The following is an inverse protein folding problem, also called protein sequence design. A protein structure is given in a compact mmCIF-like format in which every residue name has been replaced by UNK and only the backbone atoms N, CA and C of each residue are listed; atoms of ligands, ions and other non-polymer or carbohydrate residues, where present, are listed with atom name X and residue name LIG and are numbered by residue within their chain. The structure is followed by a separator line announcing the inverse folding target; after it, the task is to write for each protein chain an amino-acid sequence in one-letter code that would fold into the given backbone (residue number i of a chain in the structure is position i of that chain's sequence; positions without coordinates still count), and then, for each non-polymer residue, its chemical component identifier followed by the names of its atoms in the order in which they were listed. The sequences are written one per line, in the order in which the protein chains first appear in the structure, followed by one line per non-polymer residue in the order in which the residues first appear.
data_IF_342648612144
#
_entry.id   IF_342648612144
#
_cell.length_a   1.000
_cell.length_b   1.000
_cell.length_c   1.000
_cell.angle_alpha   90.00
_cell.angle_beta   90.00
_cell.angle_gamma   90.00
#
_symmetry.space_group_name_H-M   'P 1'
#
loop_
_entity.id
_entity.type
_entity.pdbx_description
1 polymer ?
#
# COMPACT_ATOMS: atom_id res chain seq x y z
N UNK A 1 9.66 24.80 -82.59
CA UNK A 1 9.19 26.63 -82.66
C UNK A 1 9.73 26.88 -80.80
N UNK A 2 10.17 27.38 -80.78
CA UNK A 2 10.69 29.01 -80.63
C UNK A 2 10.24 29.78 -79.53
N UNK A 3 10.80 30.54 -78.52
CA UNK A 3 12.22 31.01 -78.58
C UNK A 3 12.68 31.48 -76.84
N UNK A 4 13.79 31.76 -76.98
CA UNK A 4 14.21 32.56 -75.88
C UNK A 4 13.64 33.56 -75.62
N UNK A 5 14.09 33.87 -74.28
CA UNK A 5 14.46 35.55 -73.58
C UNK A 5 14.89 35.14 -72.07
N UNK A 6 16.00 35.50 -71.77
CA UNK A 6 17.11 35.81 -70.81
C UNK A 6 16.33 37.13 -70.25
N UNK A 7 16.51 36.94 -68.75
CA UNK A 7 16.86 38.54 -67.92
C UNK A 7 17.38 38.34 -66.56
N UNK A 8 18.55 38.83 -66.55
CA UNK A 8 19.55 38.44 -65.38
C UNK A 8 19.04 40.08 -64.46
N UNK A 9 19.05 39.65 -62.87
CA UNK A 9 19.65 40.91 -61.78
C UNK A 9 19.03 40.21 -60.74
N UNK A 10 19.93 39.88 -59.85
CA UNK A 10 21.05 41.25 -58.91
C UNK A 10 20.80 40.37 -57.88
N UNK A 11 21.90 40.22 -57.19
CA UNK A 11 22.55 39.77 -55.98
C UNK A 11 22.58 40.88 -55.05
N UNK A 12 21.25 40.68 -54.03
CA UNK A 12 21.42 41.45 -52.38
C UNK A 12 22.22 41.06 -51.35
N UNK A 13 22.95 40.88 -51.20
CA UNK A 13 23.77 40.40 -50.31
C UNK A 13 22.96 40.27 -48.55
N UNK A 14 22.60 39.41 -48.13
CA UNK A 14 22.20 39.13 -46.98
C UNK A 14 23.07 39.80 -45.95
N UNK A 15 23.12 40.67 -44.64
CA UNK A 15 24.00 41.23 -44.05
C UNK A 15 23.29 40.13 -42.78
N UNK A 16 25.00 38.98 -42.43
CA UNK A 16 24.96 38.55 -41.61
C UNK A 16 25.37 38.99 -40.05
N UNK A 17 23.81 39.14 -39.56
CA UNK A 17 24.52 40.19 -37.91
C UNK A 17 25.04 39.19 -37.33
N UNK A 18 26.53 40.01 -37.14
CA UNK A 18 27.52 39.22 -36.12
C UNK A 18 26.70 39.67 -34.71
N UNK A 19 27.05 38.13 -34.39
CA UNK A 19 26.54 38.40 -32.73
C UNK A 19 27.33 38.55 -32.24
N UNK A 20 27.87 40.06 -31.31
CA UNK A 20 29.15 40.38 -30.50
C UNK A 20 29.77 39.41 -30.03
N UNK A 21 31.00 39.40 -29.54
CA UNK A 21 31.95 37.97 -28.78
C UNK A 21 31.51 38.28 -27.45
N UNK A 22 30.92 39.48 -27.39
CA UNK A 22 31.15 39.85 -25.70
C UNK A 22 29.36 38.40 -24.90
N UNK A 23 28.18 38.43 -25.89
CA UNK A 23 27.05 37.61 -25.88
C UNK A 23 27.74 36.17 -25.80
N UNK A 24 28.39 35.91 -26.94
CA UNK A 24 28.94 34.21 -26.67
C UNK A 24 30.04 34.00 -25.72
N UNK A 25 30.77 34.82 -25.10
CA UNK A 25 31.90 35.04 -23.59
C UNK A 25 31.13 34.84 -22.44
N UNK A 26 29.29 35.22 -22.13
CA UNK A 26 28.77 35.13 -21.23
C UNK A 26 27.84 34.00 -21.11
N UNK A 27 27.77 33.34 -22.50
CA UNK A 27 27.07 32.33 -22.40
C UNK A 27 27.95 30.73 -22.21
N UNK A 28 28.93 31.38 -22.08
CA UNK A 28 30.05 30.19 -21.89
C UNK A 28 30.30 29.99 -20.25
N UNK A 29 30.45 31.34 -19.72
CA UNK A 29 30.60 31.21 -18.02
C UNK A 29 29.51 30.55 -17.16
N UNK A 30 28.67 30.56 -17.86
CA UNK A 30 27.59 29.74 -17.05
C UNK A 30 27.44 28.45 -16.99
N UNK A 31 27.68 28.10 -18.40
CA UNK A 31 27.79 26.40 -18.74
C UNK A 31 29.27 25.60 -18.20
N UNK A 32 30.14 26.51 -17.55
CA UNK A 32 31.41 26.16 -17.13
C UNK A 32 31.69 26.10 -15.38
N UNK A 33 29.84 26.68 -14.96
CA UNK A 33 30.08 27.12 -13.34
C UNK A 33 30.92 25.31 -12.60
N UNK A 34 31.57 25.87 -11.74
CA UNK A 34 31.73 24.26 -10.65
C UNK A 34 31.22 23.72 -10.45
N UNK A 35 31.08 22.51 -9.82
CA UNK A 35 29.56 21.54 -9.90
C UNK A 35 29.06 21.84 -8.20
N UNK A 36 30.23 22.59 -7.16
CA UNK A 36 29.94 23.37 -6.34
C UNK A 36 28.89 24.22 -6.19
N UNK A 37 29.24 25.06 -7.05
CA UNK A 37 28.54 26.59 -7.04
C UNK A 37 27.12 26.20 -7.51
N UNK A 38 26.97 25.08 -8.57
CA UNK A 38 25.86 24.64 -9.19
C UNK A 38 24.78 23.93 -8.12
N UNK A 39 25.70 23.43 -7.14
CA UNK A 39 24.60 22.45 -6.03
C UNK A 39 24.12 23.40 -5.20
N UNK A 40 25.11 24.78 -4.86
CA UNK A 40 24.62 25.90 -4.37
C UNK A 40 23.43 26.28 -4.77
N UNK A 41 23.38 27.12 -5.77
CA UNK A 41 22.50 27.63 -6.87
C UNK A 41 21.57 26.29 -6.54
N UNK A 42 21.22 25.18 -7.08
CA UNK A 42 20.06 24.44 -7.07
C UNK A 42 19.65 23.87 -6.00
N UNK A 43 20.14 24.17 -4.36
CA UNK A 43 19.79 24.15 -3.22
C UNK A 43 18.81 25.13 -2.88
N UNK A 44 19.10 25.96 -3.75
CA UNK A 44 17.83 27.93 -3.43
C UNK A 44 16.46 27.23 -4.25
N UNK A 45 16.62 26.11 -5.27
CA UNK A 45 15.55 26.39 -6.29
C UNK A 45 14.74 24.90 -5.63
N UNK A 46 13.43 24.89 -6.26
CA UNK A 46 12.13 23.97 -5.42
C UNK A 46 12.62 23.04 -6.88
N UNK A 47 11.78 22.18 -6.87
CA UNK A 47 11.95 20.65 -7.38
C UNK A 47 11.59 20.73 -8.64
N UNK A 48 10.65 22.11 -9.42
CA UNK A 48 10.32 22.34 -10.81
C UNK A 48 11.25 23.37 -11.65
N UNK A 49 11.95 24.21 -10.48
CA UNK A 49 13.09 25.30 -11.04
C UNK A 49 14.36 24.61 -11.12
N UNK A 50 14.34 23.71 -10.34
CA UNK A 50 15.52 22.34 -10.68
C UNK A 50 15.77 21.86 -11.77
N UNK A 51 14.43 21.45 -12.12
CA UNK A 51 13.98 20.53 -13.09
C UNK A 51 14.69 21.45 -14.87
N UNK A 52 13.96 22.42 -14.77
CA UNK A 52 14.13 23.36 -15.90
C UNK A 52 15.51 24.13 -15.50
N UNK A 53 16.10 24.23 -14.46
CA UNK A 53 17.70 24.51 -15.04
C UNK A 53 18.74 23.51 -15.65
N UNK A 54 18.22 22.03 -15.15
CA UNK A 54 18.96 21.43 -15.78
C UNK A 54 18.39 20.67 -17.24
N UNK A 55 17.63 21.83 -17.93
CA UNK A 55 17.55 22.08 -19.50
C UNK A 55 18.86 23.05 -19.92
N UNK A 56 19.64 23.97 -19.31
CA UNK A 56 20.11 24.65 -19.60
C UNK A 56 21.37 24.29 -20.54
N UNK A 57 22.38 23.16 -20.44
CA UNK A 57 22.87 22.34 -20.91
C UNK A 57 23.73 21.12 -19.65
N UNK A 58 24.12 20.64 -20.73
CA UNK A 58 24.40 19.01 -20.75
C UNK A 58 25.40 19.41 -18.98
N UNK A 59 26.09 19.96 -19.00
CA UNK A 59 26.79 20.40 -17.65
C UNK A 59 25.89 20.53 -16.26
N UNK A 60 25.14 21.26 -16.81
CA UNK A 60 23.65 21.59 -15.40
C UNK A 60 23.01 20.34 -15.12
N UNK A 61 23.01 19.45 -16.35
CA UNK A 61 21.93 18.36 -16.08
C UNK A 61 22.79 17.63 -15.33
N UNK A 62 24.06 17.03 -15.60
CA UNK A 62 24.71 16.26 -15.13
C UNK A 62 24.76 16.39 -13.39
N UNK A 63 24.55 17.78 -13.28
CA UNK A 63 25.08 17.93 -11.77
C UNK A 63 23.63 17.80 -10.86
N UNK A 64 22.51 17.91 -12.06
CA UNK A 64 20.96 17.54 -11.53
C UNK A 64 20.89 16.19 -10.71
N UNK A 65 21.82 15.47 -11.35
CA UNK A 65 21.66 14.04 -11.12
C UNK A 65 22.49 13.18 -10.05
N UNK A 66 23.15 14.24 -8.91
CA UNK A 66 23.92 14.06 -8.38
C UNK A 66 23.12 13.75 -6.84
N UNK A 67 23.12 12.98 -6.20
CA UNK A 67 22.15 11.86 -5.12
C UNK A 67 21.38 12.89 -4.28
N UNK A 68 22.10 13.72 -4.04
CA UNK A 68 21.94 14.61 -3.12
C UNK A 68 20.13 15.22 -3.08
N UNK A 69 19.80 15.28 -4.61
CA UNK A 69 18.80 15.54 -5.21
C UNK A 69 17.63 14.33 -5.21
N UNK A 70 18.33 13.43 -5.26
CA UNK A 70 17.32 12.24 -4.65
C UNK A 70 17.41 11.03 -4.25
N UNK A 71 17.01 11.59 -3.00
CA UNK A 71 17.41 10.96 -1.79
C UNK A 71 16.04 9.55 -1.82
N UNK A 72 15.06 10.29 -2.27
CA UNK A 72 13.95 9.23 -2.44
C UNK A 72 13.55 9.25 -3.78
N UNK A 73 13.19 7.92 -4.67
CA UNK A 73 12.94 7.85 -5.48
C UNK A 73 11.52 6.58 -5.66
N UNK A 74 10.75 6.85 -6.21
CA UNK A 74 9.38 5.76 -7.16
C UNK A 74 10.17 5.48 -8.53
N UNK A 75 9.91 4.41 -8.37
CA UNK A 75 10.47 3.44 -9.47
C UNK A 75 8.96 2.71 -10.11
N UNK A 76 8.36 3.74 -11.07
CA UNK A 76 7.17 2.72 -11.85
C UNK A 76 7.39 1.64 -12.81
N UNK A 77 7.33 1.00 -12.52
CA UNK A 77 7.32 -0.09 -13.91
C UNK A 77 6.14 -1.31 -14.15
N UNK A 78 5.91 -0.46 -14.74
CA UNK A 78 4.55 -0.50 -15.88
C UNK A 78 4.65 -0.77 -17.27
N UNK A 79 4.06 -1.25 -18.18
CA UNK A 79 3.97 -1.87 -19.82
C UNK A 79 3.78 -0.47 -20.14
N UNK A 80 3.46 0.63 -19.79
CA UNK A 80 3.07 1.66 -20.89
C UNK A 80 3.88 2.61 -20.08
N UNK A 81 5.18 2.69 -19.73
CA UNK A 81 6.15 3.72 -19.59
C UNK A 81 7.44 2.79 -19.30
N UNK A 82 7.36 1.90 -19.91
CA UNK A 82 8.94 0.92 -19.62
C UNK A 82 10.17 1.44 -19.50
N UNK A 83 10.08 2.12 -21.03
CA UNK A 83 11.31 2.90 -21.19
C UNK A 83 11.67 4.24 -21.01
N UNK A 84 10.57 4.85 -20.02
CA UNK A 84 10.84 6.00 -18.46
C UNK A 84 11.38 5.29 -17.16
N UNK A 85 10.91 4.29 -17.18
CA UNK A 85 11.36 3.11 -16.12
C UNK A 85 13.13 2.82 -16.16
N UNK A 86 13.05 2.33 -17.46
CA UNK A 86 14.46 1.72 -17.74
C UNK A 86 15.27 2.92 -17.84
N UNK A 87 14.98 4.37 -18.32
CA UNK A 87 15.91 5.39 -18.17
C UNK A 87 16.17 5.95 -16.39
N UNK A 88 14.92 5.70 -15.63
CA UNK A 88 15.17 5.91 -14.13
C UNK A 88 15.78 5.02 -13.39
N UNK A 89 15.94 3.66 -14.09
CA UNK A 89 16.78 2.51 -12.78
C UNK A 89 17.98 2.81 -13.44
N UNK A 90 18.76 2.87 -14.92
CA UNK A 90 20.16 3.14 -14.67
C UNK A 90 21.07 4.47 -14.24
N UNK A 91 19.76 5.45 -14.29
CA UNK A 91 20.17 6.55 -13.99
C UNK A 91 20.46 7.01 -12.44
N UNK A 92 19.36 6.31 -11.60
CA UNK A 92 19.50 6.32 -10.17
C UNK A 92 19.71 4.92 -9.52
N UNK A 93 19.86 4.14 -9.59
CA UNK A 93 19.61 2.69 -9.14
C UNK A 93 20.57 2.50 -8.12
N UNK A 94 21.65 3.15 -8.66
CA UNK A 94 22.89 3.33 -7.43
C UNK A 94 23.27 4.30 -6.61
N UNK A 95 22.03 5.25 -6.66
CA UNK A 95 22.09 6.87 -6.02
C UNK A 95 21.58 6.82 -4.81
N UNK A 96 20.16 6.29 -4.71
CA UNK A 96 18.87 6.63 -3.88
C UNK A 96 19.12 5.88 -2.50
N UNK A 97 18.97 6.31 -1.91
CA UNK A 97 18.61 6.27 -0.35
C UNK A 97 17.72 5.55 -0.14
N UNK A 98 16.57 5.94 -1.02
CA UNK A 98 14.85 4.94 -0.47
C UNK A 98 14.77 5.33 -1.97
N UNK A 99 14.01 3.55 -1.72
CA UNK A 99 13.47 3.03 -3.36
C UNK A 99 11.91 2.53 -3.15
N UNK A 100 11.12 3.01 -3.94
CA UNK A 100 10.05 2.36 -3.70
C UNK A 100 9.71 2.32 -5.21
N UNK A 101 8.95 0.91 -5.22
CA UNK A 101 9.06 0.01 -6.47
C UNK A 101 7.60 0.22 -6.79
N UNK A 102 6.96 0.56 -7.83
CA UNK A 102 5.66 0.23 -7.97
C UNK A 102 5.79 -0.69 -9.18
N UNK A 103 5.29 -1.95 -9.15
CA UNK A 103 5.58 -2.89 -10.41
C UNK A 103 4.73 -3.76 -10.60
N UNK A 104 4.33 -3.78 -12.22
CA UNK A 104 3.58 -4.63 -12.51
C UNK A 104 4.22 -5.95 -12.88
N UNK A 105 3.75 -6.93 -11.64
CA UNK A 105 4.77 -8.30 -10.96
C UNK A 105 4.00 -9.17 -12.44
N UNK A 106 2.97 -8.88 -13.15
CA UNK A 106 2.60 -9.83 -13.79
C UNK A 106 3.12 -9.71 -15.19
N UNK A 107 3.99 -8.83 -15.76
CA UNK A 107 3.99 -9.05 -17.02
C UNK A 107 6.24 -8.89 -17.09
N UNK A 108 6.33 -10.03 -18.02
CA UNK A 108 8.19 -9.95 -18.02
C UNK A 108 8.50 -9.25 -18.16
N UNK A 109 8.47 -8.68 -18.92
CA UNK A 109 9.19 -7.22 -19.54
C UNK A 109 9.47 -6.32 -18.37
N UNK A 110 8.51 -6.16 -17.16
CA UNK A 110 8.45 -5.63 -16.17
C UNK A 110 9.42 -5.82 -14.75
N UNK A 111 8.97 -7.62 -14.84
CA UNK A 111 10.29 -8.31 -14.49
C UNK A 111 11.67 -8.07 -14.39
N UNK A 112 11.44 -8.18 -15.99
CA UNK A 112 13.23 -8.06 -16.11
C UNK A 112 13.79 -7.01 -16.18
N UNK A 113 13.18 -5.46 -15.75
CA UNK A 113 14.05 -4.26 -14.94
C UNK A 113 13.61 -3.63 -14.17
N UNK A 114 12.97 -4.89 -13.04
CA UNK A 114 12.84 -5.31 -11.56
C UNK A 114 13.82 -6.23 -11.26
N UNK A 115 14.68 -7.01 -11.70
CA UNK A 115 15.51 -7.19 -11.94
C UNK A 115 16.78 -6.55 -12.16
N UNK A 116 16.62 -5.99 -13.43
CA UNK A 116 17.69 -5.06 -13.49
C UNK A 116 18.15 -3.69 -12.29
N UNK A 117 16.82 -3.19 -11.95
CA UNK A 117 16.62 -2.09 -10.95
C UNK A 117 17.45 -2.76 -9.62
N UNK A 118 17.05 -4.19 -8.77
CA UNK A 118 17.82 -4.75 -8.03
C UNK A 118 18.68 -5.07 -8.00
N UNK A 119 19.48 -5.41 -9.16
CA UNK A 119 21.23 -5.72 -9.13
C UNK A 119 21.61 -4.35 -9.06
N UNK A 120 21.39 -2.90 -9.30
CA UNK A 120 21.91 -1.69 -9.20
C UNK A 120 21.72 -1.63 -7.73
N UNK A 121 20.74 -1.55 -7.20
CA UNK A 121 20.49 -1.59 -5.68
C UNK A 121 21.41 -2.75 -4.73
N UNK A 122 21.36 -3.48 -5.42
CA UNK A 122 22.88 -4.74 -4.99
C UNK A 122 24.05 -3.82 -4.59
N UNK A 123 24.14 -2.64 -5.30
CA UNK A 123 25.66 -2.04 -5.43
C UNK A 123 25.79 -0.82 -4.74
N UNK A 124 24.73 -0.52 -4.34
CA UNK A 124 23.96 1.05 -3.67
C UNK A 124 24.52 0.93 -2.69
N UNK A 125 25.63 1.41 -2.06
CA UNK A 125 25.89 1.31 -0.41
C UNK A 125 24.76 2.14 0.37
N UNK A 126 24.15 3.19 -0.26
CA UNK A 126 23.56 4.73 0.78
C UNK A 126 21.80 4.14 0.78
N UNK A 127 21.62 2.68 0.43
CA UNK A 127 20.50 2.12 0.14
C UNK A 127 19.99 2.23 1.65
N UNK A 128 18.75 2.57 2.22
CA UNK A 128 18.45 2.29 3.32
C UNK A 128 16.73 2.17 3.67
N UNK A 129 15.87 1.96 2.35
CA UNK A 129 14.64 1.48 2.16
C UNK A 129 14.84 0.92 1.04
N UNK A 130 14.03 0.05 1.01
CA UNK A 130 13.22 -0.44 -0.09
C UNK A 130 12.14 -1.36 0.09
N UNK A 131 11.49 -0.73 -0.68
CA UNK A 131 10.21 -1.18 -0.80
C UNK A 131 9.21 -1.13 -1.83
N UNK A 132 8.65 -2.50 -2.08
CA UNK A 132 8.28 -3.41 -3.13
C UNK A 132 6.37 -3.51 -3.03
N UNK A 133 5.85 -2.26 -4.17
CA UNK A 133 3.94 -2.28 -4.23
C UNK A 133 4.05 -3.02 -5.85
N UNK A 134 3.98 -4.19 -5.93
CA UNK A 134 3.51 -5.18 -6.50
C UNK A 134 1.76 -4.81 -7.32
N UNK A 135 1.46 -5.58 -8.76
CA UNK A 135 0.27 -5.53 -8.96
C UNK A 135 -0.74 -6.60 -8.25
N UNK A 136 0.25 -7.26 -7.98
CA UNK A 136 -0.25 -8.68 -7.53
C UNK A 136 0.90 -9.47 -6.73
N UNK A 137 0.16 -10.48 -5.93
CA UNK A 137 0.92 -11.51 -4.98
C UNK A 137 2.02 -12.23 -5.58
N UNK A 138 1.86 -12.30 -6.52
CA UNK A 138 2.67 -13.56 -7.11
C UNK A 138 3.84 -12.79 -8.99
N UNK A 139 5.03 -13.31 -8.79
CA UNK A 139 5.68 -12.91 -9.91
C UNK A 139 5.69 -13.75 -11.03
N UNK A 140 5.54 -13.32 -12.42
CA UNK A 140 5.95 -13.31 -13.55
C UNK A 140 7.24 -13.31 -13.55
N UNK A 141 7.95 -14.98 -13.99
CA UNK A 141 9.65 -14.80 -13.63
C UNK A 141 10.15 -15.02 -14.90
N UNK A 142 10.95 -13.83 -15.39
CA UNK A 142 11.29 -13.91 -16.60
C UNK A 142 12.46 -15.68 -16.87
N UNK A 143 12.03 -16.46 -17.77
CA UNK A 143 13.07 -18.05 -17.64
C UNK A 143 14.26 -17.34 -18.65
N UNK A 144 14.48 -16.63 -19.05
CA UNK A 144 15.85 -16.21 -19.55
C UNK A 144 17.19 -16.02 -18.21
N UNK A 145 16.43 -15.42 -17.39
CA UNK A 145 17.81 -15.08 -15.99
C UNK A 145 17.70 -16.37 -15.15
N UNK A 146 16.28 -16.93 -14.85
CA UNK A 146 16.37 -18.24 -14.05
C UNK A 146 16.81 -19.38 -14.37
N UNK A 147 16.94 -19.62 -15.75
CA UNK A 147 17.52 -21.38 -16.05
C UNK A 147 16.61 -22.23 -15.61
N UNK A 148 15.44 -22.15 -15.24
CA UNK A 148 14.26 -22.95 -14.54
C UNK A 148 13.28 -21.69 -14.18
N UNK A 149 11.69 -21.52 -14.50
CA UNK A 149 11.06 -21.08 -15.01
C UNK A 149 10.70 -20.28 -13.82
N UNK A 150 10.77 -20.82 -12.69
CA UNK A 150 9.83 -20.59 -11.13
C UNK A 150 10.36 -20.11 -9.98
N UNK A 151 12.12 -20.18 -10.08
CA UNK A 151 13.09 -19.89 -8.80
C UNK A 151 12.96 -18.50 -8.58
N UNK A 152 12.01 -17.74 -7.59
CA UNK A 152 12.21 -16.76 -7.08
C UNK A 152 13.74 -16.58 -6.14
N UNK A 153 14.62 -17.50 -6.18
CA UNK A 153 15.75 -17.56 -5.32
C UNK A 153 16.79 -16.38 -5.96
N UNK A 154 16.86 -16.60 -7.62
CA UNK A 154 17.60 -15.24 -8.20
C UNK A 154 16.71 -13.85 -7.82
N UNK A 155 16.23 -13.76 -7.58
CA UNK A 155 15.37 -12.44 -6.59
C UNK A 155 16.01 -12.26 -5.38
N UNK A 156 16.16 -13.49 -4.39
CA UNK A 156 16.85 -13.72 -3.53
C UNK A 156 18.75 -13.49 -3.75
N UNK A 157 19.13 -13.80 -4.36
CA UNK A 157 20.16 -13.58 -4.39
C UNK A 157 20.73 -12.04 -5.05
N UNK A 158 19.68 -11.02 -5.52
CA UNK A 158 19.92 -9.70 -5.57
C UNK A 158 19.83 -9.03 -4.17
N UNK A 159 18.20 -9.43 -3.60
CA UNK A 159 17.89 -8.41 -2.25
C UNK A 159 18.89 -8.91 -1.08
N UNK A 160 19.37 -10.29 -0.88
CA UNK A 160 20.77 -10.39 0.05
C UNK A 160 21.48 -9.11 0.10
N UNK A 161 22.40 -8.50 -0.93
CA UNK A 161 23.88 -7.77 -0.34
C UNK A 161 22.66 -6.24 -0.13
N UNK A 162 21.34 -5.74 -0.57
CA UNK A 162 20.79 -4.94 0.36
C UNK A 162 20.19 -4.81 1.26
N UNK A 163 20.25 -6.17 1.97
CA UNK A 163 19.53 -6.35 3.15
C UNK A 163 19.99 -5.96 4.76
N UNK A 164 21.52 -6.01 4.72
CA UNK A 164 21.95 -5.43 5.97
C UNK A 164 22.26 -3.99 5.71
N UNK A 165 21.79 -3.34 4.78
CA UNK A 165 21.87 -1.65 4.82
C UNK A 165 20.33 -0.81 5.71
N UNK A 166 19.59 -2.01 5.10
CA UNK A 166 18.39 -1.63 5.32
C UNK A 166 17.98 -0.91 6.56
N UNK A 167 16.80 -0.21 6.90
CA UNK A 167 16.27 0.07 7.96
C UNK A 167 15.00 0.40 7.49
N UNK A 168 13.95 0.31 6.93
CA UNK A 168 12.45 0.36 5.73
C UNK A 168 13.18 -1.41 5.11
N UNK A 169 12.55 -2.25 4.68
CA UNK A 169 11.79 -3.35 3.96
C UNK A 169 10.53 -4.12 4.08
N UNK A 170 9.97 -3.96 3.23
CA UNK A 170 9.35 -5.03 2.75
C UNK A 170 9.52 -5.84 1.53
N UNK A 171 8.24 -6.95 1.83
CA UNK A 171 8.36 -7.78 0.75
C UNK A 171 7.27 -7.50 -0.45
N UNK A 172 6.64 -6.54 -0.36
CA UNK A 172 5.27 -6.06 -0.79
C UNK A 172 3.98 -7.08 -0.84
N UNK A 173 3.95 -8.06 0.17
CA UNK A 173 2.58 -8.88 0.23
C UNK A 173 3.10 -9.89 -0.85
N UNK A 174 4.12 -10.06 -0.92
CA UNK A 174 4.41 -11.10 -2.38
C UNK A 174 4.64 -11.87 -1.57
N UNK A 175 3.67 -13.43 -1.71
CA UNK A 175 3.53 -14.78 -1.60
C UNK A 175 5.14 -15.89 -1.72
N UNK A 176 5.46 -15.33 -2.89
CA UNK A 176 7.18 -16.13 -3.32
C UNK A 176 8.04 -16.19 -2.74
N UNK A 177 8.17 -14.75 -1.89
CA UNK A 177 9.32 -13.96 -1.39
C UNK A 177 8.86 -15.15 0.15
N UNK A 178 7.96 -15.52 0.58
CA UNK A 178 7.70 -15.70 2.06
C UNK A 178 8.28 -17.14 2.58
N UNK A 179 9.02 -18.19 1.18
CA UNK A 179 9.58 -19.32 1.39
C UNK A 179 10.83 -18.86 1.96
N UNK A 180 11.18 -17.35 1.67
CA UNK A 180 12.89 -17.01 2.21
C UNK A 180 12.40 -16.29 3.35
N UNK A 181 11.89 -16.06 4.59
CA UNK A 181 11.44 -15.10 5.50
C UNK A 181 12.55 -15.49 6.49
N UNK A 182 13.17 -16.69 6.63
CA UNK A 182 14.32 -17.19 7.31
C UNK A 182 15.75 -16.04 6.92
N UNK A 183 15.88 -16.68 5.78
CA UNK A 183 17.13 -15.95 5.17
C UNK A 183 17.35 -14.52 5.14
N UNK A 184 16.04 -13.66 4.73
CA UNK A 184 15.18 -12.35 5.24
C UNK A 184 16.03 -11.74 6.35
N UNK A 185 15.15 -12.48 7.54
CA UNK A 185 15.30 -12.15 8.74
C UNK A 185 17.00 -12.03 9.46
N UNK A 186 18.24 -12.97 8.94
CA UNK A 186 19.39 -13.42 9.01
C UNK A 186 19.67 -12.54 7.96
N UNK A 187 19.68 -12.07 6.98
CA UNK A 187 20.64 -11.27 6.41
C UNK A 187 20.03 -9.35 6.79
N UNK A 188 19.08 -9.19 7.51
CA UNK A 188 18.68 -7.67 8.36
C UNK A 188 19.54 -7.23 9.18
N UNK A 189 20.55 -5.89 9.05
CA UNK A 189 20.68 -5.76 10.60
C UNK A 189 19.50 -5.47 11.33
N UNK A 190 19.56 -6.10 12.52
CA UNK A 190 18.46 -5.66 13.72
C UNK A 190 18.83 -4.59 14.18
N UNK A 191 20.23 -3.87 14.46
CA UNK A 191 20.01 -2.63 15.29
C UNK A 191 19.74 -1.81 13.88
N UNK A 192 19.75 -1.41 13.06
CA UNK A 192 19.10 -0.58 11.98
C UNK A 192 17.72 -0.81 11.48
N UNK A 193 17.15 -1.71 11.60
CA UNK A 193 15.40 -1.66 10.96
C UNK A 193 14.75 -1.04 11.87
N UNK A 194 13.73 -0.46 11.19
CA UNK A 194 12.47 0.38 12.14
C UNK A 194 11.56 -0.41 11.30
N UNK A 195 10.80 -0.57 10.07
CA UNK A 195 9.99 -1.21 9.53
C UNK A 195 9.81 -2.03 8.90
N UNK A 196 9.26 -3.40 8.94
CA UNK A 196 9.75 -4.50 8.57
C UNK A 196 8.06 -5.32 7.73
N UNK A 197 7.72 -4.85 6.41
CA UNK A 197 6.65 -5.55 5.97
C UNK A 197 6.94 -7.52 5.29
N UNK A 198 6.66 -8.13 6.53
CA UNK A 198 6.63 -10.16 6.28
C UNK A 198 5.39 -10.29 5.95
N UNK A 199 4.33 -9.62 5.82
CA UNK A 199 3.06 -9.93 5.69
C UNK A 199 2.87 -10.47 4.52
N UNK A 200 1.90 -10.94 3.72
CA UNK A 200 1.62 -11.66 2.24
C UNK A 200 0.32 -11.48 2.35
N UNK A 201 -0.08 -11.63 0.52
CA UNK A 201 -1.28 -11.90 -0.14
C UNK A 201 -1.33 -13.59 -0.55
N UNK A 202 -2.23 -14.21 -0.38
CA UNK A 202 -1.91 -15.61 -0.91
C UNK A 202 -2.83 -15.84 -2.74
N UNK A 203 -2.45 -16.35 -3.19
CA UNK A 203 -2.66 -16.55 -4.52
C UNK A 203 -4.11 -17.56 -4.71
N UNK A 204 -3.61 -18.47 -3.85
CA UNK A 204 -4.86 -19.28 -3.57
C UNK A 204 -5.02 -19.62 -2.22
N UNK A 205 -5.84 -19.18 -1.39
CA UNK A 205 -5.66 -19.09 0.01
C UNK A 205 -6.92 -19.83 0.56
N UNK A 206 -7.08 -20.76 0.06
CA UNK A 206 -7.65 -22.16 0.40
C UNK A 206 -6.50 -23.39 0.74
N UNK A 207 -5.43 -23.03 -0.56
CA UNK A 207 -4.25 -24.18 -0.35
C UNK A 207 -3.07 -23.44 -0.99
N UNK A 208 -2.18 -22.62 0.08
CA UNK A 208 -0.92 -22.21 0.41
C UNK A 208 -0.27 -23.25 1.55
N UNK A 209 0.74 -22.71 1.29
CA UNK A 209 1.97 -23.22 1.90
C UNK A 209 2.26 -22.40 3.38
N UNK A 210 3.05 -22.71 4.28
CA UNK A 210 2.46 -22.00 5.12
C UNK A 210 4.25 -21.70 5.70
N UNK A 211 4.89 -20.62 5.40
CA UNK A 211 7.08 -20.63 5.38
C UNK A 211 6.79 -20.31 7.39
N UNK A 212 7.55 -20.49 7.88
CA UNK A 212 8.00 -20.32 9.37
C UNK A 212 8.95 -20.05 9.27
N UNK A 213 9.10 -19.22 10.22
CA UNK A 213 10.28 -18.82 10.59
C UNK A 213 9.91 -18.89 12.20
N UNK A 214 11.66 -19.47 12.87
CA UNK A 214 11.49 -19.18 14.35
C UNK A 214 11.32 -17.59 15.23
N UNK A 215 10.18 -17.76 15.96
CA UNK A 215 10.13 -16.18 16.17
C UNK A 215 11.35 -15.87 17.44
N UNK A 216 12.19 -16.52 17.55
CA UNK A 216 13.81 -15.83 18.29
C UNK A 216 13.82 -15.17 17.38
N UNK A 217 14.34 -15.10 16.61
CA UNK A 217 14.33 -14.45 15.25
C UNK A 217 13.95 -12.82 14.96
N UNK A 218 12.88 -12.73 15.57
CA UNK A 218 12.12 -11.29 15.87
C UNK A 218 13.12 -10.34 17.11
N UNK A 219 13.52 -11.36 18.05
CA UNK A 219 13.87 -10.77 19.45
C UNK A 219 14.66 -9.51 18.98
N UNK A 220 15.78 -10.06 18.28
CA UNK A 220 16.96 -8.58 18.58
C UNK A 220 16.78 -7.29 17.88
N UNK A 221 15.70 -7.59 16.97
CA UNK A 221 15.20 -6.11 16.05
C UNK A 221 14.49 -4.99 17.36
N UNK A 222 15.11 -4.57 18.00
CA UNK A 222 14.56 -3.79 19.69
C UNK A 222 14.55 -1.70 18.76
N UNK A 223 14.44 -1.77 17.69
CA UNK A 223 14.59 -0.96 16.89
C UNK A 223 12.95 -0.75 16.37
N UNK A 224 12.37 -1.88 16.07
CA UNK A 224 10.98 -2.02 15.32
C UNK A 224 10.23 -0.96 16.07
N UNK A 225 9.64 -0.26 14.98
CA UNK A 225 8.27 1.15 15.14
C UNK A 225 7.33 0.07 14.40
N UNK A 226 7.26 -0.60 13.62
CA UNK A 226 6.28 -1.06 12.48
C UNK A 226 6.32 -2.77 12.26
N UNK A 227 5.77 -3.41 12.25
CA UNK A 227 5.76 -5.07 11.49
C UNK A 227 4.86 -5.55 10.89
N UNK A 228 4.99 -6.18 9.97
CA UNK A 228 3.57 -6.61 9.27
C UNK A 228 3.97 -8.28 8.97
N UNK A 229 3.06 -8.90 9.46
CA UNK A 229 3.33 -10.70 9.39
C UNK A 229 2.01 -11.21 8.51
N UNK A 230 1.92 -12.36 8.47
CA UNK A 230 1.30 -13.27 8.52
C UNK A 230 0.67 -14.39 10.02
N UNK A 231 -1.13 -13.91 9.81
CA UNK A 231 -1.38 -14.93 11.19
C UNK A 231 -1.07 -15.98 11.42
N UNK A 232 -0.82 -16.84 10.39
CA UNK A 232 0.50 -18.11 10.67
C UNK A 232 1.71 -18.20 11.32
N UNK A 233 2.47 -16.84 11.55
CA UNK A 233 2.99 -17.01 12.54
C UNK A 233 2.81 -16.55 14.02
N UNK A 234 2.05 -15.54 13.97
CA UNK A 234 1.41 -15.51 15.37
C UNK A 234 0.91 -15.90 16.43
N UNK A 235 1.82 -16.12 17.59
CA UNK A 235 1.54 -16.96 18.42
C UNK A 235 1.95 -16.04 19.67
N UNK A 236 1.59 -16.36 20.92
CA UNK A 236 1.88 -16.26 22.54
C UNK A 236 3.34 -15.92 22.24
N UNK A 237 4.44 -17.09 22.25
CA UNK A 237 5.98 -16.99 22.19
C UNK A 237 6.10 -15.41 21.08
N UNK A 238 5.60 -15.39 20.19
CA UNK A 238 5.92 -14.41 18.93
C UNK A 238 5.37 -13.19 19.84
N UNK A 239 4.34 -12.83 20.60
CA UNK A 239 4.07 -11.66 21.22
C UNK A 239 4.70 -11.20 22.09
N UNK A 240 5.54 -12.29 23.06
CA UNK A 240 6.41 -12.31 24.32
C UNK A 240 7.70 -11.91 23.54
N UNK A 241 8.55 -12.12 22.54
CA UNK A 241 9.61 -12.05 21.59
C UNK A 241 10.01 -10.65 21.41
N UNK A 242 8.57 -9.93 21.21
CA UNK A 242 8.04 -8.17 20.43
C UNK A 242 8.42 -7.50 21.81
N UNK A 243 8.33 -7.90 22.99
CA UNK A 243 8.72 -7.35 24.76
C UNK A 243 10.16 -6.32 24.16
N UNK A 244 10.85 -6.91 23.02
CA UNK A 244 11.98 -5.89 23.33
C UNK A 244 12.30 -5.11 22.13
N UNK A 245 10.99 -5.09 21.26
CA UNK A 245 10.97 -3.95 20.08
C UNK A 245 10.19 -3.00 21.20
N UNK A 246 10.56 -1.58 22.25
CA UNK A 246 10.10 -1.15 23.09
C UNK A 246 9.25 0.16 22.45
N UNK A 247 9.92 0.35 20.82
CA UNK A 247 9.39 1.46 19.98
C UNK A 247 8.22 0.86 19.23
N UNK A 248 7.67 -0.46 19.30
CA UNK A 248 6.81 -0.49 18.35
C UNK A 248 5.38 0.39 18.32
N UNK A 249 4.94 0.93 17.48
CA UNK A 249 3.67 2.13 16.70
C UNK A 249 2.56 0.89 16.65
N UNK A 250 3.04 -0.36 15.78
CA UNK A 250 2.37 -0.63 14.92
C UNK A 250 2.70 -1.93 14.80
N UNK A 251 1.57 -3.25 15.29
CA UNK A 251 1.56 -4.53 14.58
C UNK A 251 0.41 -4.82 13.08
N UNK A 252 1.11 -5.02 12.44
CA UNK A 252 -0.04 -5.57 10.92
C UNK A 252 -0.21 -6.77 10.89
N UNK A 253 -1.31 -7.67 10.51
CA UNK A 253 -1.48 -9.18 10.68
C UNK A 253 -1.96 -9.71 9.65
N UNK A 254 -1.64 -9.92 8.74
CA UNK A 254 -3.03 -10.63 7.58
C UNK A 254 -3.50 -12.24 7.68
N UNK A 255 -4.62 -12.11 7.65
CA UNK A 255 -5.35 -13.58 7.97
C UNK A 255 -6.11 -14.04 7.09
N UNK A 256 -5.32 -15.22 6.02
CA UNK A 256 -5.79 -15.70 5.10
C UNK A 256 -7.42 -16.95 5.41
N UNK A 257 -6.92 -17.67 6.39
CA UNK A 257 -7.33 -18.93 7.09
C UNK A 257 -6.82 -19.25 8.55
N UNK A 258 -7.67 -20.30 9.14
CA UNK A 258 -7.51 -20.56 10.58
C UNK A 258 -6.99 -22.18 10.67
N UNK A 259 -5.79 -22.55 10.79
CA UNK A 259 -5.52 -23.63 10.52
C UNK A 259 -5.28 -24.38 11.51
N UNK A 260 -5.93 -26.09 11.65
CA UNK A 260 -6.33 -26.42 13.12
C UNK A 260 -5.43 -26.53 14.01
N UNK A 261 -4.19 -26.89 13.28
CA UNK A 261 -3.08 -26.98 14.42
C UNK A 261 -2.38 -25.58 14.62
N UNK A 262 -3.26 -24.26 14.79
CA UNK A 262 -2.34 -23.12 14.88
C UNK A 262 -2.64 -23.20 16.58
N UNK A 263 -1.35 -22.62 17.09
CA UNK A 263 -1.55 -22.15 18.60
C UNK A 263 -2.33 -21.22 18.57
N UNK A 264 -2.76 -20.40 18.13
CA UNK A 264 -3.58 -19.11 18.39
C UNK A 264 -2.70 -18.08 19.76
N UNK A 265 -3.58 -17.07 20.11
CA UNK A 265 -3.22 -16.51 21.03
C UNK A 265 -4.30 -16.61 22.83
N UNK A 266 -3.49 -15.94 23.27
CA UNK A 266 -4.41 -16.06 24.46
C UNK A 266 -4.92 -14.69 24.84
N UNK A 267 -5.51 -14.49 26.00
CA UNK A 267 -5.86 -13.01 26.27
C UNK A 267 -5.06 -12.78 27.15
N UNK A 268 -4.26 -13.79 27.92
CA UNK A 268 -2.91 -13.24 28.63
C UNK A 268 -1.66 -12.55 28.07
N UNK A 269 -1.18 -13.29 27.08
CA UNK A 269 -0.49 -12.83 25.82
C UNK A 269 -0.86 -11.65 25.56
N UNK A 270 -1.63 -11.23 25.21
CA UNK A 270 -2.42 -9.58 24.44
C UNK A 270 -2.10 -8.79 25.88
N UNK A 271 -2.45 -9.15 27.22
CA UNK A 271 -2.76 -8.50 28.17
C UNK A 271 -1.16 -7.91 28.76
N UNK A 272 -0.35 -9.06 28.84
CA UNK A 272 1.12 -8.14 28.67
C UNK A 272 1.74 -7.52 27.88
N UNK A 273 1.33 -8.03 26.26
CA UNK A 273 1.70 -7.39 25.02
C UNK A 273 1.51 -5.63 25.05
N UNK A 274 0.20 -5.35 25.37
CA UNK A 274 -0.26 -4.07 25.53
C UNK A 274 -0.32 -3.44 26.86
N UNK A 275 0.65 -4.45 27.74
CA UNK A 275 1.17 -3.13 28.91
C UNK A 275 2.81 -2.69 28.45
N UNK A 276 3.39 -3.66 28.02
CA UNK A 276 4.92 -3.38 27.19
C UNK A 276 4.80 -2.95 26.21
N UNK A 277 3.50 -2.39 25.48
CA UNK A 277 3.47 -1.35 23.96
C UNK A 277 2.27 -0.77 24.13
N UNK A 278 1.59 0.42 25.32
CA UNK A 278 0.58 0.74 25.36
C UNK A 278 -0.28 1.84 24.58
N UNK A 279 0.66 1.78 23.38
CA UNK A 279 0.64 3.15 22.24
C UNK A 279 0.30 2.27 21.04
N UNK A 280 0.56 0.66 21.00
CA UNK A 280 1.01 0.58 19.90
C UNK A 280 -0.50 -0.13 18.88
N UNK A 281 -0.66 0.28 17.74
CA UNK A 281 -2.09 -0.25 17.17
C UNK A 281 -1.39 -1.91 16.68
N UNK A 282 -2.75 -2.36 16.97
CA UNK A 282 -3.12 -3.50 16.04
C UNK A 282 -4.28 -3.42 15.29
N UNK A 283 -3.69 -3.71 13.63
CA UNK A 283 -4.49 -3.87 12.91
C UNK A 283 -4.86 -5.40 12.11
N UNK A 284 -5.62 -5.82 12.38
CA UNK A 284 -5.77 -7.10 11.92
C UNK A 284 -6.70 -6.89 10.34
N UNK A 285 -6.19 -7.29 9.06
CA UNK A 285 -6.49 -7.69 7.71
C UNK A 285 -6.78 -8.84 7.50
N UNK A 286 -8.15 -9.61 7.13
CA UNK A 286 -8.84 -10.43 6.79
C UNK A 286 -8.98 -10.38 5.68
N UNK A 287 -8.15 -11.56 4.74
CA UNK A 287 -8.05 -11.37 3.33
C UNK A 287 -9.08 -13.25 2.66
N UNK A 288 -10.11 -12.91 2.00
CA UNK A 288 -10.21 -14.79 1.18
C UNK A 288 -10.99 -15.37 2.36
N UNK A 289 -10.54 -15.60 3.64
CA UNK A 289 -11.18 -16.23 4.77
C UNK A 289 -12.40 -16.38 4.81
N UNK A 290 -12.52 -17.24 3.90
CA UNK A 290 -14.38 -17.48 2.91
C UNK A 290 -15.31 -18.65 4.26
N UNK A 291 -14.60 -19.58 4.76
CA UNK A 291 -14.99 -20.48 5.71
C UNK A 291 -14.87 -20.19 7.12
N UNK A 292 -13.48 -19.30 7.29
CA UNK A 292 -13.29 -19.11 8.85
C UNK A 292 -13.50 -17.98 8.91
N UNK A 293 -13.93 -16.78 8.48
CA UNK A 293 -14.85 -15.87 8.18
C UNK A 293 -15.52 -15.94 9.68
N UNK A 294 -16.78 -17.32 9.58
CA UNK A 294 -17.62 -17.22 10.55
C UNK A 294 -17.24 -17.47 11.74
N UNK A 295 -15.93 -17.75 12.22
CA UNK A 295 -15.26 -18.15 13.42
C UNK A 295 -14.37 -17.53 13.62
N UNK A 296 -13.79 -16.45 13.71
CA UNK A 296 -12.79 -15.33 14.13
C UNK A 296 -13.02 -14.85 14.99
N UNK A 297 -14.34 -14.52 15.70
CA UNK A 297 -14.83 -13.90 17.05
C UNK A 297 -14.40 -15.06 17.81
N UNK A 298 -14.28 -16.36 17.70
CA UNK A 298 -13.84 -17.34 19.04
C UNK A 298 -12.78 -17.63 18.45
N UNK A 299 -11.95 -17.85 17.34
CA UNK A 299 -11.01 -18.43 17.30
C UNK A 299 -9.33 -17.27 16.98
N UNK A 300 -9.91 -16.31 16.57
CA UNK A 300 -8.51 -15.34 16.33
C UNK A 300 -8.62 -14.20 17.24
N UNK A 301 -9.98 -13.76 17.36
CA UNK A 301 -10.31 -12.51 18.33
C UNK A 301 -9.62 -12.43 19.81
N UNK A 302 -9.24 -11.93 20.16
CA UNK A 302 -9.23 -11.86 21.93
C UNK A 302 -9.71 -10.62 22.68
N UNK A 303 -9.86 -10.59 23.86
CA UNK A 303 -10.54 -9.48 24.65
C UNK A 303 -9.49 -8.25 24.44
N UNK A 304 -8.21 -8.28 24.86
CA UNK A 304 -7.36 -7.27 25.40
C UNK A 304 -6.36 -7.06 24.22
N UNK A 305 -6.29 -7.59 23.28
CA UNK A 305 -5.96 -7.02 21.62
C UNK A 305 -6.08 -5.54 21.99
N UNK A 306 -5.23 -4.50 21.44
CA UNK A 306 -4.96 -3.30 20.83
C UNK A 306 -5.80 -3.33 19.61
N UNK A 307 -6.74 -3.83 19.05
CA UNK A 307 -7.19 -3.87 17.88
C UNK A 307 -7.70 -2.04 17.62
N UNK A 308 -7.42 -1.67 16.33
CA UNK A 308 -7.41 -0.20 16.08
C UNK A 308 -8.02 -0.28 14.71
N UNK A 309 -7.71 -1.34 14.12
CA UNK A 309 -8.43 -1.94 12.11
C UNK A 309 -8.67 -2.67 12.34
N UNK A 310 -10.06 -2.81 11.68
CA UNK A 310 -10.49 -4.30 11.08
C UNK A 310 -10.54 -3.91 9.41
N UNK A 311 -9.90 -5.20 8.99
CA UNK A 311 -10.39 -5.00 7.19
C UNK A 311 -10.73 -6.07 6.95
N UNK A 312 -11.58 -6.25 6.04
CA UNK A 312 -12.11 -7.73 5.74
C UNK A 312 -12.44 -7.42 4.50
N UNK A 313 -11.57 -8.15 3.54
CA UNK A 313 -11.69 -8.46 2.20
C UNK A 313 -11.76 -9.42 1.44
N UNK A 314 -13.25 -9.82 0.80
CA UNK A 314 -13.85 -11.06 -0.24
C UNK A 314 -13.33 -12.11 0.53
N UNK A 315 -14.53 -11.76 1.36
CA UNK A 315 -15.27 -13.14 2.66
C UNK A 315 -16.39 -13.63 2.21
N UNK A 316 -16.71 -13.22 0.99
CA UNK A 316 -18.09 -13.96 1.04
C UNK A 316 -19.34 -13.75 2.19
N UNK A 317 -18.90 -12.62 3.48
CA UNK A 317 -20.43 -13.18 4.41
C UNK A 317 -19.71 -11.89 5.50
N UNK A 318 -20.51 -11.66 6.12
CA UNK A 318 -20.39 -10.67 7.37
C UNK A 318 -20.49 -11.90 8.84
N UNK A 319 -19.50 -11.34 9.24
CA UNK A 319 -19.56 -12.17 10.99
C UNK A 319 -20.40 -11.13 11.94
N UNK A 320 -21.47 -11.10 12.32
CA UNK A 320 -22.32 -10.39 13.09
C UNK A 320 -21.65 -10.46 14.70
N UNK A 321 -21.40 -11.94 14.97
CA UNK A 321 -21.13 -12.12 15.89
C UNK A 321 -19.76 -11.17 16.36
N UNK A 322 -18.69 -11.17 15.33
CA UNK A 322 -17.30 -10.89 14.89
C UNK A 322 -17.60 -9.17 15.55
N UNK A 323 -18.85 -8.68 14.67
CA UNK A 323 -19.25 -6.96 14.82
C UNK A 323 -19.58 -6.80 16.23
N UNK A 324 -20.35 -7.75 16.75
CA UNK A 324 -21.01 -7.66 18.02
C UNK A 324 -19.69 -7.39 19.64
N UNK A 325 -18.97 -7.94 18.54
CA UNK A 325 -17.14 -8.07 19.93
C UNK A 325 -16.75 -6.78 19.64
N UNK A 326 -16.54 -6.29 18.41
CA UNK A 326 -15.96 -4.85 18.46
C UNK A 326 -16.46 -3.39 19.50
N UNK A 327 -17.77 -3.28 19.51
CA UNK A 327 -18.04 -2.81 20.53
C UNK A 327 -18.18 -2.89 22.07
N UNK A 328 -18.18 -4.40 22.24
CA UNK A 328 -17.81 -4.58 23.65
C UNK A 328 -16.44 -4.79 24.05
N UNK A 329 -15.27 -4.99 23.30
CA UNK A 329 -13.99 -5.09 23.27
C UNK A 329 -12.78 -4.25 22.98
N UNK A 330 -13.39 -3.73 21.85
CA UNK A 330 -12.24 -2.63 21.57
C UNK A 330 -12.96 -1.19 21.56
N UNK A 331 -13.92 -0.93 22.15
CA UNK A 331 -14.37 0.69 21.93
C UNK A 331 -13.81 1.42 22.33
N UNK A 332 -12.51 1.43 22.93
CA UNK A 332 -11.60 2.42 23.27
C UNK A 332 -10.16 2.61 22.09
N UNK A 333 -10.21 1.36 21.26
CA UNK A 333 -9.24 1.76 20.39
C UNK A 333 -9.54 1.32 18.99
N UNK A 334 -10.34 1.35 18.60
CA UNK A 334 -11.34 0.71 17.24
C UNK A 334 -11.30 2.17 16.95
N UNK A 335 -10.73 2.40 15.72
CA UNK A 335 -10.64 3.53 14.28
C UNK A 335 -10.98 3.44 13.20
N UNK A 336 -10.75 1.87 12.79
CA UNK A 336 -11.19 1.65 11.36
C UNK A 336 -12.45 0.56 11.22
N UNK A 337 -13.29 0.42 10.92
CA UNK A 337 -14.14 -0.85 9.84
C UNK A 337 -14.25 -0.52 8.72
N UNK A 338 -13.55 -1.73 8.07
CA UNK A 338 -13.50 -2.01 6.24
C UNK A 338 -14.11 -3.32 5.87
N UNK A 339 -15.16 -3.39 5.62
CA UNK A 339 -15.87 -4.57 5.20
C UNK A 339 -16.05 -4.63 3.70
N UNK A 340 -15.05 -5.17 2.67
CA UNK A 340 -15.05 -5.39 1.25
C UNK A 340 -15.46 -6.47 0.61
N UNK A 341 -16.07 -7.25 -0.52
CA UNK A 341 -16.55 -7.74 -1.14
C UNK A 341 -17.29 -7.25 -2.31
N UNK A 342 -17.38 -8.01 -3.55
CA UNK A 342 -17.57 -7.99 -4.32
C UNK A 342 -19.31 -7.79 -4.79
N UNK A 343 -19.81 -7.13 -5.29
CA UNK A 343 -21.37 -6.95 -5.38
C UNK A 343 -21.63 -8.60 -6.14
N UNK A 344 -22.51 -9.25 -5.03
CA UNK A 344 -23.14 -10.37 -5.31
C UNK A 344 -24.38 -9.94 -5.92
N UNK A 345 -24.64 -10.46 -7.23
CA UNK A 345 -25.90 -10.80 -8.04
C UNK A 345 -26.97 -11.55 -7.69
N UNK A 346 -26.58 -12.18 -6.68
CA UNK A 346 -27.60 -13.12 -5.47
C UNK A 346 -28.25 -12.76 -4.57
N UNK A 347 -29.38 -13.53 -4.63
CA UNK A 347 -30.48 -12.63 -3.06
C UNK A 347 -29.78 -12.89 -1.78
N UNK A 348 -28.57 -13.49 -1.43
CA UNK A 348 -27.92 -13.91 -0.39
C UNK A 348 -26.86 -12.57 0.24
N UNK A 349 -26.93 -11.57 -0.37
CA UNK A 349 -25.83 -10.29 -0.21
C UNK A 349 -26.65 -9.42 0.72
N UNK A 350 -27.66 -9.66 1.54
CA UNK A 350 -28.71 -9.46 2.43
C UNK A 350 -27.85 -9.23 3.79
N UNK A 351 -26.82 -8.22 4.35
CA UNK A 351 -26.48 -8.59 5.60
C UNK A 351 -27.24 -8.71 6.66
N UNK A 352 -28.61 -7.86 6.86
CA UNK A 352 -29.67 -8.04 7.87
C UNK A 352 -30.89 -7.87 6.96
N UNK A 353 -31.57 -8.91 6.98
CA UNK A 353 -32.94 -9.13 6.56
C UNK A 353 -32.92 -8.48 7.82
N UNK A 354 -33.52 -7.49 8.86
CA UNK A 354 -34.22 -6.72 10.02
C UNK A 354 -35.38 -8.27 10.21
N UNK A 355 -35.52 -8.82 10.91
CA UNK A 355 -36.55 -9.09 11.49
C UNK A 355 -37.84 -8.18 11.59
N UNK A 356 -39.27 -8.36 11.27
CA UNK A 356 -39.76 -7.22 11.67
C UNK A 356 -40.33 -7.47 13.39
N UNK A 357 -39.62 -7.95 13.88
CA UNK A 357 -39.69 -8.52 15.37
C UNK A 357 -38.81 -8.55 16.02
N UNK A 358 -37.55 -8.19 15.46
CA UNK A 358 -36.06 -7.85 16.81
C UNK A 358 -35.60 -6.99 16.95
N UNK A 359 -35.87 -6.28 18.24
CA UNK A 359 -35.81 -5.01 18.69
C UNK A 359 -34.15 -5.04 18.66
N UNK A 360 -33.28 -5.83 18.82
CA UNK A 360 -31.82 -5.97 18.78
C UNK A 360 -31.32 -4.93 18.00
N UNK A 361 -30.06 -4.04 18.34
CA UNK A 361 -29.79 -2.61 17.86
C UNK A 361 -29.07 -3.63 16.87
N UNK A 362 -28.83 -2.59 15.39
CA UNK A 362 -27.72 -3.25 13.93
C UNK A 362 -26.24 -3.26 14.71
N UNK A 363 -25.92 -4.09 14.61
CA UNK A 363 -24.27 -4.33 15.15
C UNK A 363 -23.19 -3.50 14.88
N UNK A 364 -23.07 -2.83 13.32
CA UNK A 364 -22.93 -1.87 13.55
C UNK A 364 -23.06 -0.26 13.75
N UNK A 365 -23.92 -0.15 13.94
CA UNK A 365 -24.74 1.10 14.59
C UNK A 365 -24.10 1.20 15.99
N UNK A 366 -24.52 -0.19 16.72
CA UNK A 366 -23.93 -0.51 18.14
C UNK A 366 -22.62 0.18 17.99
N UNK A 367 -21.46 -0.59 17.00
CA UNK A 367 -19.83 -0.24 17.21
C UNK A 367 -20.26 1.13 16.67
N UNK A 368 -20.52 1.62 16.30
CA UNK A 368 -20.77 4.00 15.82
C UNK A 368 -21.20 3.99 17.34
N UNK A 369 -21.78 3.81 17.71
CA UNK A 369 -22.13 3.90 19.25
C UNK A 369 -21.41 4.08 20.43
N UNK A 370 -20.78 2.72 20.39
CA UNK A 370 -19.53 2.59 21.62
C UNK A 370 -18.32 2.55 21.02
N UNK A 371 -17.75 2.87 19.96
CA UNK A 371 -16.27 2.68 19.69
C UNK A 371 -16.23 4.14 19.31
N UNK A 372 -15.73 5.12 20.40
CA UNK A 372 -15.81 7.06 20.37
C UNK A 372 -14.50 7.21 19.87
N UNK A 373 -13.94 6.10 19.16
CA UNK A 373 -12.45 6.77 18.21
C UNK A 373 -13.10 6.18 16.96
N UNK A 374 -13.94 5.49 16.48
CA UNK A 374 -14.35 5.59 14.72
C UNK A 374 -14.10 6.48 14.14
N UNK A 375 -13.20 6.39 13.55
CA UNK A 375 -12.93 7.92 12.23
C UNK A 375 -13.24 6.93 10.77
N UNK A 376 -13.17 6.07 10.63
CA UNK A 376 -13.76 5.23 9.65
C UNK A 376 -14.94 4.12 9.08
N UNK A 377 -15.60 4.22 8.54
CA UNK A 377 -16.60 3.05 7.87
C UNK A 377 -16.69 2.99 6.53
N UNK A 378 -16.38 1.82 5.85
CA UNK A 378 -16.19 1.18 4.93
C UNK A 378 -16.93 0.54 4.76
N UNK A 379 -18.46 -0.12 3.93
CA UNK A 379 -18.97 -0.96 3.70
C UNK A 379 -19.15 -1.16 1.72
N UNK A 380 -18.85 -2.28 1.56
CA UNK A 380 -18.84 -2.78 -0.18
C UNK A 380 -19.59 -3.90 -0.24
N UNK A 381 -20.22 -4.44 -1.12
CA UNK A 381 -20.87 -5.58 -1.54
C UNK A 381 -21.83 -6.11 -1.04
N UNK A 382 -22.54 -5.28 0.13
CA UNK A 382 -23.80 -5.87 0.80
C UNK A 382 -24.93 -4.80 0.96
N UNK A 383 -26.28 -4.99 1.10
CA UNK A 383 -27.65 -4.73 1.30
C UNK A 383 -27.29 -3.65 2.83
N UNK A 384 -27.84 -2.80 2.55
CA UNK A 384 -27.79 -1.98 4.17
C UNK A 384 -28.70 -1.20 4.22
N UNK A 385 -29.20 -0.79 5.16
CA UNK A 385 -30.55 -0.16 5.65
C UNK A 385 -30.07 1.85 5.72
N UNK A 386 -30.79 2.11 4.66
CA UNK A 386 -30.43 4.00 4.65
C UNK A 386 -30.45 4.64 6.50
N UNK A 387 -31.27 3.92 6.96
CA UNK A 387 -31.60 4.60 8.74
C UNK A 387 -30.69 3.95 9.34
N UNK A 388 -29.77 2.69 9.42
CA UNK A 388 -28.63 2.35 10.28
C UNK A 388 -27.75 3.22 9.54
N UNK A 389 -27.48 3.96 8.25
CA UNK A 389 -26.41 4.78 7.49
C UNK A 389 -26.49 5.85 8.14
N UNK A 390 -27.55 6.65 8.24
CA UNK A 390 -28.17 7.69 8.76
C UNK A 390 -27.60 7.72 10.49
N UNK A 391 -27.82 6.76 11.09
CA UNK A 391 -27.58 6.52 12.70
C UNK A 391 -26.02 6.61 12.76
N UNK A 392 -25.03 5.84 12.11
CA UNK A 392 -23.36 5.89 12.06
C UNK A 392 -22.68 7.08 12.14
N UNK A 393 -23.84 7.98 10.59
CA UNK A 393 -23.21 8.96 10.65
C UNK A 393 -23.46 10.30 11.95
N UNK A 394 -24.70 10.21 12.16
CA UNK A 394 -25.44 11.15 13.14
C UNK A 394 -24.34 10.59 14.58
N UNK A 395 -24.09 9.15 15.07
CA UNK A 395 -23.87 8.71 16.54
C UNK A 395 -22.41 9.32 15.84
N UNK A 396 -21.41 9.61 14.97
CA UNK A 396 -20.09 9.47 14.77
C UNK A 396 -19.65 11.38 14.55
N UNK A 397 -20.58 11.45 13.73
CA UNK A 397 -20.65 13.09 13.16
C UNK A 397 -19.38 13.69 12.94
N UNK A 398 -18.53 14.47 13.03
CA UNK A 398 -17.43 15.23 12.42
C UNK A 398 -16.15 14.37 13.06
N UNK A 399 -16.44 13.49 13.62
CA UNK A 399 -15.18 12.63 13.98
C UNK A 399 -14.90 11.31 12.62
N UNK A 400 -16.31 11.28 12.50
CA UNK A 400 -16.20 9.84 11.30
C UNK A 400 -15.29 10.85 9.84
N UNK A 401 -14.06 10.65 9.30
CA UNK A 401 -13.40 11.12 8.66
C UNK A 401 -13.25 10.15 7.31
N UNK A 402 -13.83 9.18 7.17
CA UNK A 402 -14.46 8.32 6.03
C UNK A 402 -15.79 7.66 6.19
N UNK A 403 -16.68 7.61 5.66
CA UNK A 403 -17.78 7.06 5.21
C UNK A 403 -18.00 6.49 3.97
N UNK A 404 -18.10 5.14 3.48
CA UNK A 404 -18.39 4.32 1.96
C UNK A 404 -19.24 3.50 2.38
N UNK A 405 -20.05 3.65 1.13
CA UNK A 405 -20.71 3.06 1.07
C UNK A 405 -21.32 3.09 0.02
N UNK A 406 -21.79 1.71 -1.21
CA UNK A 406 -22.40 1.97 -2.64
C UNK A 406 -23.60 2.48 -2.53
N UNK A 407 -23.82 3.12 -3.85
CA UNK A 407 -25.13 3.58 -4.34
C UNK A 407 -26.32 2.62 -4.13
N UNK A 408 -25.78 1.91 -4.63
CA UNK A 408 -26.81 0.51 -4.96
C UNK A 408 -26.76 -0.59 -3.80
N UNK A 409 -26.12 -0.78 -3.22
CA UNK A 409 -25.82 -1.22 -1.70
C UNK A 409 -26.96 -0.80 -0.48
N UNK A 410 -27.71 0.36 -0.52
CA UNK A 410 -28.05 1.05 0.09
C UNK A 410 -30.09 0.95 -0.43
N UNK A 411 -30.46 0.74 1.08
CA UNK A 411 -31.59 -0.37 1.10
C UNK A 411 -32.57 1.09 1.46
N UNK A 412 -33.85 1.64 0.46
CA UNK A 412 -34.67 2.34 1.70
C UNK A 412 -36.00 1.71 1.80
N UNK A 413 -36.61 1.87 3.00
CA UNK A 413 -37.86 1.82 3.05
C UNK A 413 -38.80 2.52 2.30
N UNK A 414 -39.58 1.82 2.08
CA UNK A 414 -40.72 2.04 0.61
C UNK A 414 -41.33 3.32 1.84
N UNK A 415 -40.87 4.53 0.94
CA UNK A 415 -41.48 5.88 1.58
C UNK A 415 -41.80 7.16 0.65
N UNK A 416 -42.75 8.01 0.69
CA UNK A 416 -42.36 9.12 -0.24
C UNK A 416 -41.60 10.05 -0.22
N UNK A 417 -40.55 9.79 0.70
CA UNK A 417 -39.16 11.08 0.98
C UNK A 417 -37.80 10.01 0.75
N UNK A 418 -37.40 8.98 -0.24
CA UNK A 418 -36.66 8.49 -0.38
C UNK A 418 -35.07 9.34 -0.61
N UNK A 419 -34.74 10.10 -1.17
CA UNK A 419 -34.11 11.05 -1.06
C UNK A 419 -33.22 12.20 -0.38
N UNK A 420 -34.87 12.52 0.81
CA UNK A 420 -34.29 12.94 2.22
C UNK A 420 -33.81 12.31 2.89
N UNK A 421 -34.18 11.23 3.40
CA UNK A 421 -33.10 10.50 4.40
C UNK A 421 -31.51 10.57 4.38
N UNK A 422 -30.86 10.50 3.86
CA UNK A 422 -29.61 10.50 3.40
C UNK A 422 -28.98 12.08 3.70
N UNK A 423 -29.87 13.14 3.32
CA UNK A 423 -29.53 14.40 3.52
C UNK A 423 -29.15 14.77 5.11
N UNK A 424 -29.51 13.66 5.91
CA UNK A 424 -28.88 14.23 7.52
C UNK A 424 -27.10 13.79 7.48
N UNK A 425 -26.59 12.85 6.54
CA UNK A 425 -25.43 12.55 6.79
C UNK A 425 -24.27 13.52 6.97
N UNK A 426 -24.82 14.50 5.47
CA UNK A 426 -23.33 15.47 5.19
C UNK A 426 -24.09 16.43 6.44
N UNK A 427 -24.86 16.75 6.89
CA UNK A 427 -25.22 17.64 7.91
C UNK A 427 -24.25 17.05 9.63
N UNK A 428 -24.59 15.81 9.92
CA UNK A 428 -24.09 15.46 11.14
C UNK A 428 -22.46 15.45 10.94
N UNK A 429 -21.66 15.50 9.67
CA UNK A 429 -20.61 14.80 9.23
C UNK A 429 -20.11 16.21 9.12
N UNK A 430 -21.15 17.01 9.27
CA UNK A 430 -20.20 18.54 8.57
C UNK A 430 -19.32 19.01 7.50
N UNK A 431 -19.54 18.05 6.65
CA UNK A 431 -18.80 17.92 5.20
C UNK A 431 -19.88 17.24 4.01
N UNK A 432 -19.40 17.64 2.69
CA UNK A 432 -20.34 17.13 1.65
C UNK A 432 -20.39 15.27 1.68
N UNK A 433 -20.79 14.92 1.67
CA UNK A 433 -21.26 13.15 1.57
C UNK A 433 -22.35 12.63 0.82
N UNK A 434 -21.89 11.81 -0.11
CA UNK A 434 -22.74 11.09 -0.98
C UNK A 434 -22.37 9.69 -0.98
N UNK A 435 -22.92 8.77 -1.39
CA UNK A 435 -22.70 7.44 -1.74
C UNK A 435 -21.97 6.90 -2.80
N UNK A 436 -20.60 6.09 -3.14
CA UNK A 436 -20.00 6.04 -3.81
C UNK A 436 -20.96 5.08 -5.08
N UNK A 437 -20.67 6.22 -6.34
CA UNK A 437 -21.25 5.43 -7.81
C UNK A 437 -20.78 4.43 -8.10
N UNK A 438 -21.26 3.88 -9.01
CA UNK A 438 -20.98 2.30 -9.76
C UNK A 438 -19.50 2.72 -10.28
N UNK A 439 -19.48 3.96 -11.02
CA UNK A 439 -18.39 4.48 -12.06
C UNK A 439 -16.95 4.53 -11.31
N UNK A 440 -17.52 5.15 -10.28
CA UNK A 440 -16.65 5.56 -9.20
C UNK A 440 -15.56 3.71 -8.05
N UNK A 441 -16.40 2.90 -8.71
CA UNK A 441 -16.15 1.68 -7.76
C UNK A 441 -14.99 1.05 -8.72
N UNK A 442 -14.21 0.24 -7.79
CA UNK A 442 -12.80 -0.74 -8.51
C UNK A 442 -13.92 -2.08 -9.52
N UNK A 443 -13.67 -2.22 -10.63
CA UNK A 443 -14.04 -3.34 -11.46
C UNK A 443 -14.68 -5.09 -10.16
N UNK A 444 -13.13 -5.02 -9.93
CA UNK A 444 -13.65 -6.33 -8.94
C UNK A 444 -14.54 -5.89 -7.63
N UNK A 445 -14.95 -5.04 -7.51
CA UNK A 445 -15.93 -4.76 -6.51
C UNK A 445 -17.77 -5.18 -7.45
N UNK A 446 -17.62 -4.11 -8.65
CA UNK A 446 -18.95 -4.25 -9.71
C UNK A 446 -18.88 -5.67 -10.04
N UNK A 447 -18.13 -6.46 -10.45
CA UNK A 447 -18.35 -7.72 -10.82
C UNK A 447 -16.87 -8.20 -10.15
N UNK A 448 -16.72 -9.85 -9.51
CA UNK A 448 -15.83 -10.38 -8.99
C UNK A 448 -15.12 -11.11 -9.96
N UNK A 449 -15.45 -11.09 -11.93
CA UNK A 449 -14.67 -11.56 -13.10
C UNK A 449 -14.09 -10.49 -13.95
N UNK A 450 -14.40 -9.03 -13.60
CA UNK A 450 -14.23 -7.79 -14.12
C UNK A 450 -12.94 -7.54 -13.46
N UNK A 451 -11.81 -8.37 -12.78
CA UNK A 451 -10.71 -7.36 -11.76
C UNK A 451 -9.96 -8.11 -11.37
N UNK A 452 -8.77 -8.37 -10.72
CA UNK A 452 -7.88 -9.01 -9.85
C UNK A 452 -8.10 -8.41 -7.95
N UNK A 453 -8.47 -8.80 -7.66
CA UNK A 453 -8.58 -8.62 -5.82
C UNK A 453 -7.42 -7.65 -5.41
N UNK A 454 -6.47 -8.20 -5.62
CA UNK A 454 -4.88 -7.76 -5.60
C UNK A 454 -4.80 -6.45 -5.77
N UNK A 455 -5.23 -5.89 -6.84
CA UNK A 455 -5.29 -4.43 -7.73
C UNK A 455 -5.97 -3.39 -7.09
N UNK A 456 -7.36 -3.83 -5.77
CA UNK A 456 -7.67 -3.24 -5.09
C UNK A 456 -7.38 -3.44 -3.79
N UNK A 457 -6.87 -4.84 -3.02
CA UNK A 457 -5.87 -4.92 -1.73
C UNK A 457 -5.45 -4.30 -1.53
N UNK A 458 -3.72 -4.86 -2.41
CA UNK A 458 -2.68 -4.49 -2.40
C UNK A 458 -2.27 -3.02 -1.83
N UNK A 459 -2.89 -1.63 -2.72
CA UNK A 459 -1.99 -0.52 -1.77
C UNK A 459 -3.13 -0.40 -0.75
N UNK A 460 -3.90 -0.98 -0.28
CA UNK A 460 -4.50 -0.53 0.93
C UNK A 460 -3.82 -1.44 1.91
N UNK A 461 -3.35 -1.95 2.21
CA UNK A 461 -2.69 -3.15 2.86
C UNK A 461 -1.22 -2.83 2.90
N UNK A 462 -0.15 -2.36 1.96
CA UNK A 462 0.50 -1.88 1.75
C UNK A 462 0.70 -0.72 2.63
N UNK A 463 -0.17 0.41 2.58
CA UNK A 463 -0.07 1.70 3.29
C UNK A 463 -0.02 1.48 4.87
N UNK A 464 -0.75 0.52 5.32
CA UNK A 464 -0.27 0.18 6.97
C UNK A 464 0.98 -0.03 7.31
N UNK A 465 2.14 0.41 6.54
CA UNK A 465 3.63 -0.09 6.43
C UNK A 465 4.12 1.29 6.86
N UNK A 466 3.19 2.71 6.38
CA UNK A 466 3.50 4.00 6.72
C UNK A 466 2.92 4.78 7.32
#
# INVERSE_FOLDING_TARGET
MGSDSSSSFGDCPKAKKSKTSEEAISTSYWAHLPSVLLHDIFDLLNKEDRKNASAVCKHWRQNLFHPKWWPTMTFKIEQNNIQKARFYIYTFGKLVTEARIVLNSLSIECMEEFINLLQLLSENNNLKSLIVEPTHCRFEVPSKIIGSCDDPWNIMKLLRPCLPKLSTFSIGCIEDLTYFLDDILKNLSPSKVTHLGLASVKDDPVKYEVAYFDPEMIAPFTKLKVLSIDYDQLSDEFLYKLETAKQLERLVVHLHGVRKNHPGTTNKAWDDFRRGHPTCEFRLTVIHAFKDIKSIHETVMRRFMPLSHLKVFFCESVNLELVQNLSSHYGETLRSIMWVDSISHNDNSWIFVKPLFDESPDPFVLAAWLCKNLEEFVLYGYKYWEENLVAIGRLRGEHLKNLEIAEHDIIFYPGPNLEDALLDIPKSLQKPWKPTQQDELHPVICNPTDGDSDEYLLPIVLADLH
#
